data_IF_812843319301
#
_entry.id   IF_812843319301
#
_cell.length_a   1.000
_cell.length_b   1.000
_cell.length_c   1.000
_cell.angle_alpha   90.00
_cell.angle_beta   90.00
_cell.angle_gamma   90.00
#
_symmetry.space_group_name_H-M   'P 1'
#
loop_
_entity.id
_entity.type
_entity.pdbx_description
1 polymer ?
#
# COMPACT_ATOMS: atom_id res chain seq x y z
N UNK A 1 1.80 -22.22 22.25
CA UNK A 1 2.68 -20.95 22.74
C UNK A 1 2.45 -20.34 21.30
N UNK A 2 1.63 -19.29 21.49
CA UNK A 2 1.83 -18.50 19.99
C UNK A 2 2.57 -17.03 20.02
N UNK A 3 4.29 -17.25 19.36
CA UNK A 3 5.08 -16.51 19.01
C UNK A 3 4.52 -15.43 19.39
N UNK A 4 5.39 -14.71 19.97
CA UNK A 4 5.35 -12.60 19.44
C UNK A 4 4.89 -12.14 17.95
N UNK A 5 3.91 -11.59 17.71
CA UNK A 5 3.31 -11.16 16.62
C UNK A 5 4.53 -10.95 16.43
N UNK A 6 5.14 -10.71 15.50
CA UNK A 6 6.51 -10.34 14.88
C UNK A 6 6.20 -9.10 14.40
N UNK A 7 6.54 -7.84 14.23
CA UNK A 7 5.78 -6.44 13.54
C UNK A 7 7.24 -6.08 12.49
N UNK A 8 6.72 -5.19 11.94
CA UNK A 8 7.30 -4.64 10.72
C UNK A 8 7.14 -2.92 11.05
N UNK A 9 8.34 -2.26 10.62
CA UNK A 9 7.99 -0.88 10.16
C UNK A 9 8.25 -0.57 8.94
N UNK A 10 7.05 0.34 8.34
CA UNK A 10 6.47 0.50 7.03
C UNK A 10 6.67 2.57 6.95
N UNK A 11 7.48 2.58 5.96
CA UNK A 11 7.31 3.97 5.54
C UNK A 11 6.36 3.76 4.34
N UNK A 12 4.99 5.02 3.99
CA UNK A 12 4.30 4.75 2.91
C UNK A 12 4.70 6.80 2.49
N UNK A 13 4.87 6.85 1.60
CA UNK A 13 5.16 8.23 0.40
C UNK A 13 4.11 8.22 -0.36
N UNK A 14 2.98 9.30 -0.51
CA UNK A 14 2.52 9.47 -1.50
C UNK A 14 2.51 10.40 -2.48
N UNK A 15 2.90 10.27 -3.49
CA UNK A 15 2.83 11.55 -4.54
C UNK A 15 2.06 11.78 -5.05
N UNK A 16 0.46 11.58 -4.95
CA UNK A 16 -0.43 11.20 -5.88
C UNK A 16 -1.38 12.34 -4.87
N UNK A 17 -3.05 11.85 -5.09
CA UNK A 17 -3.90 12.78 -4.15
C UNK A 17 -3.96 12.27 -2.73
N UNK A 18 -4.59 13.11 -1.98
CA UNK A 18 -4.86 12.48 -0.75
C UNK A 18 -5.40 11.44 -0.23
N UNK A 19 -4.95 10.30 0.16
CA UNK A 19 -5.94 9.01 0.05
C UNK A 19 -5.47 8.18 1.70
N UNK A 20 -6.82 7.66 1.65
CA UNK A 20 -6.65 6.72 2.83
C UNK A 20 -5.93 4.99 2.23
N UNK A 21 -4.96 4.65 2.96
CA UNK A 21 -4.41 3.29 2.70
C UNK A 21 -4.55 1.75 3.80
N UNK A 22 -4.75 1.14 3.04
CA UNK A 22 -4.44 -0.33 3.39
C UNK A 22 -3.16 -1.52 3.10
N UNK A 23 -2.72 -1.54 3.99
CA UNK A 23 -1.50 -2.24 4.07
C UNK A 23 -2.01 -3.60 4.67
N UNK A 24 -2.16 -4.86 3.91
CA UNK A 24 -3.17 -6.11 4.70
C UNK A 24 -2.10 -7.09 4.40
N UNK A 25 -2.03 -7.98 5.14
CA UNK A 25 -1.65 -9.35 4.94
C UNK A 25 -2.06 -10.62 3.77
N UNK A 26 -1.34 -10.41 2.92
CA UNK A 26 -1.57 -11.19 1.32
C UNK A 26 -2.79 -12.83 1.74
N UNK A 27 -3.59 -13.06 2.32
CA UNK A 27 -4.53 -13.85 2.45
C UNK A 27 -5.87 -14.02 1.32
N UNK A 28 -6.15 -15.08 1.13
CA UNK A 28 -7.53 -15.28 0.50
C UNK A 28 -8.63 -14.60 0.62
N UNK A 29 -9.01 -13.89 1.96
CA UNK A 29 -9.98 -13.43 2.82
C UNK A 29 -9.51 -12.09 2.07
N UNK A 30 -8.42 -11.87 2.19
CA UNK A 30 -8.19 -9.89 1.75
C UNK A 30 -8.31 -9.93 0.45
N UNK A 31 -7.24 -10.69 -0.27
CA UNK A 31 -8.22 -10.65 -2.29
C UNK A 31 -9.18 -10.78 -2.10
N UNK A 32 -10.34 -11.46 -1.93
CA UNK A 32 -11.79 -11.43 -2.01
C UNK A 32 -12.50 -10.49 -1.51
N UNK A 33 -12.03 -9.61 -0.34
CA UNK A 33 -13.06 -8.60 0.41
C UNK A 33 -13.00 -7.19 -0.36
N UNK A 34 -14.34 -7.08 -0.39
CA UNK A 34 -14.30 -5.38 -0.87
C UNK A 34 -14.17 -4.17 0.12
N UNK A 35 -14.41 -5.37 1.73
CA UNK A 35 -14.27 -4.46 3.11
C UNK A 35 -12.92 -4.23 3.76
N UNK A 36 -12.56 -3.44 4.00
CA UNK A 36 -11.09 -3.53 4.55
C UNK A 36 -10.95 -2.96 6.02
N UNK A 37 -12.02 -2.89 5.79
CA UNK A 37 -11.96 -1.89 7.66
C UNK A 37 -11.52 -1.12 7.78
N UNK A 38 -10.84 0.20 8.69
CA UNK A 38 -10.27 0.86 9.26
C UNK A 38 -8.62 0.76 8.08
N UNK A 39 -8.39 2.07 7.55
CA UNK A 39 -7.41 2.46 6.87
C UNK A 39 -5.91 2.16 7.66
N UNK A 40 -4.80 1.55 7.35
CA UNK A 40 -3.63 1.51 8.14
C UNK A 40 -3.15 3.20 8.40
N UNK A 41 -3.19 3.72 7.49
CA UNK A 41 -3.12 5.11 7.30
C UNK A 41 -4.20 5.80 6.56
N UNK A 42 -4.84 6.77 7.27
CA UNK A 42 -5.87 7.64 6.94
C UNK A 42 -5.26 8.82 6.03
N UNK A 43 -5.98 9.81 5.52
CA UNK A 43 -6.17 10.53 4.60
C UNK A 43 -4.15 11.68 4.50
N UNK A 44 -3.66 10.19 4.27
CA UNK A 44 -2.60 10.81 3.95
C UNK A 44 -2.44 12.07 2.54
N UNK A 45 -1.73 13.20 3.08
CA UNK A 45 -1.78 14.75 2.04
C UNK A 45 -1.07 14.06 0.78
N UNK A 46 -0.93 14.46 -0.18
CA UNK A 46 0.14 14.59 -1.10
C UNK A 46 1.64 15.09 -1.53
N UNK A 47 2.80 14.22 -1.40
CA UNK A 47 4.24 14.97 -0.97
C UNK A 47 4.52 14.21 0.65
N UNK A 48 3.24 13.71 1.61
CA UNK A 48 3.46 13.52 2.57
C UNK A 48 4.05 12.30 2.77
N UNK A 49 4.57 11.96 3.54
CA UNK A 49 4.59 10.31 4.19
C UNK A 49 4.55 10.14 5.67
N UNK A 50 4.05 8.57 5.97
CA UNK A 50 4.27 8.37 7.15
C UNK A 50 4.49 6.88 7.19
N UNK A 51 4.92 6.62 8.91
CA UNK A 51 5.48 5.15 9.37
C UNK A 51 4.53 4.62 10.23
N UNK A 52 4.27 3.39 9.61
CA UNK A 52 3.49 2.66 10.80
C UNK A 52 3.93 1.11 10.66
N UNK A 53 3.75 0.51 12.27
CA UNK A 53 4.06 -0.85 12.66
C UNK A 53 2.79 -1.53 11.43
N UNK A 54 3.55 -2.69 10.79
CA UNK A 54 2.14 -3.57 10.31
C UNK A 54 2.67 -5.01 11.40
N UNK A 55 1.78 -6.06 11.50
CA UNK A 55 2.16 -7.33 11.51
C UNK A 55 2.72 -7.68 10.81
N UNK A 56 4.19 -8.41 11.08
CA UNK A 56 4.37 -9.31 9.77
C UNK A 56 4.16 -11.02 9.82
N UNK A 57 4.05 -10.88 8.56
CA UNK A 57 3.16 -11.92 7.85
C UNK A 57 3.77 -13.24 7.11
N UNK A 58 3.62 -14.74 7.64
CA UNK A 58 5.08 -15.49 7.21
C UNK A 58 5.05 -15.84 6.25
N UNK A 59 4.65 -15.53 5.21
CA UNK A 59 4.94 -15.37 3.75
C UNK A 59 5.35 -14.13 3.62
N UNK A 60 5.45 -13.23 3.94
CA UNK A 60 6.21 -11.92 3.79
C UNK A 60 5.64 -11.48 2.35
N UNK A 61 3.91 -11.41 2.17
CA UNK A 61 3.39 -11.05 0.67
C UNK A 61 2.52 -10.26 1.79
N UNK A 62 2.47 -8.86 0.85
CA UNK A 62 1.23 -8.14 1.25
C UNK A 62 0.16 -7.59 0.09
N UNK A 63 -0.91 -6.98 -0.26
CA UNK A 63 -1.70 -6.69 -0.39
C UNK A 63 -1.42 -4.93 0.05
N UNK A 64 -1.78 -4.30 -1.47
CA UNK A 64 -1.16 -2.44 -1.11
C UNK A 64 -3.07 -2.13 -1.42
N UNK A 65 -3.88 -1.43 -0.77
CA UNK A 65 -4.93 -1.19 -1.38
C UNK A 65 -4.99 0.90 -0.75
N UNK A 66 -5.51 1.24 -1.75
CA UNK A 66 -5.49 3.20 -1.89
C UNK A 66 -6.89 3.44 -2.47
N UNK A 67 -7.70 4.08 -1.52
CA UNK A 67 -8.47 5.66 -2.53
C UNK A 67 -7.90 6.86 -2.10
N UNK A 68 -8.25 7.11 -3.03
CA UNK A 68 -8.02 8.60 -3.38
C UNK A 68 -9.13 9.89 -3.02
N UNK A 69 -8.96 10.63 -2.46
CA UNK A 69 -10.08 11.60 -2.48
C UNK A 69 -10.88 11.80 -3.99
N UNK A 70 -10.67 11.34 -4.98
CA UNK A 70 -11.35 11.28 -6.56
C UNK A 70 -12.24 9.91 -6.38
N UNK A 71 -12.17 9.15 -5.39
CA UNK A 71 -12.83 7.98 -5.01
C UNK A 71 -12.10 6.95 -6.30
N UNK A 72 -10.74 7.24 -6.84
CA UNK A 72 -10.32 6.39 -7.74
C UNK A 72 -9.38 5.31 -6.77
N UNK A 73 -9.51 3.81 -7.30
CA UNK A 73 -8.90 2.81 -6.61
C UNK A 73 -7.92 2.22 -7.11
N UNK A 74 -6.58 2.16 -6.08
CA UNK A 74 -5.53 1.30 -6.73
C UNK A 74 -5.20 0.31 -5.77
N UNK A 75 -4.82 -0.80 -7.09
CA UNK A 75 -4.50 -2.03 -5.88
C UNK A 75 -3.12 -2.65 -6.39
N UNK A 76 -2.28 -3.06 -5.59
CA UNK A 76 -0.94 -4.07 -5.63
C UNK A 76 -0.81 -5.22 -4.85
N UNK A 77 -1.06 -6.03 -5.38
CA UNK A 77 -0.66 -7.21 -4.87
C UNK A 77 0.66 -8.47 -4.83
N UNK A 78 0.76 -9.11 -3.82
CA UNK A 78 2.60 -9.81 -4.22
C UNK A 78 3.65 -9.12 -3.76
N UNK A 79 3.31 -8.03 -2.57
CA UNK A 79 4.17 -6.80 -2.17
C UNK A 79 5.06 -7.53 -1.50
N UNK A 80 6.47 -7.55 -1.58
CA UNK A 80 7.35 -8.67 -0.58
C UNK A 80 7.80 -7.25 0.09
N UNK A 81 7.27 -7.08 1.77
CA UNK A 81 7.80 -5.89 2.54
C UNK A 81 8.77 -6.56 3.43
N UNK A 82 9.79 -5.96 4.31
CA UNK A 82 10.70 -5.85 4.94
C UNK A 82 10.99 -5.03 5.87
N UNK A 83 11.67 -5.45 7.07
CA UNK A 83 11.77 -4.27 8.07
C UNK A 83 12.42 -2.71 7.61
N UNK A 84 11.77 -1.69 7.74
CA UNK A 84 12.13 -0.52 7.55
C UNK A 84 12.31 -0.45 5.89
N UNK A 85 11.35 -0.46 5.29
CA UNK A 85 11.25 -0.23 4.10
C UNK A 85 10.13 0.49 3.49
N UNK A 86 10.13 1.51 2.30
CA UNK A 86 9.97 2.07 2.39
C UNK A 86 8.94 2.28 1.08
N UNK A 87 6.87 2.36 1.29
CA UNK A 87 6.54 2.32 -0.40
C UNK A 87 6.44 2.96 -0.72
N UNK A 88 6.37 3.58 -2.00
CA UNK A 88 5.93 5.13 -2.45
C UNK A 88 5.19 4.43 -3.50
N UNK A 89 3.97 5.26 -3.42
CA UNK A 89 2.96 5.49 -4.46
C UNK A 89 3.41 6.78 -5.16
N UNK A 90 3.46 6.70 -6.42
CA UNK A 90 3.41 7.62 -7.72
C UNK A 90 2.16 7.02 -8.88
N UNK A 91 2.25 8.32 -9.31
CA UNK A 91 1.36 8.61 -10.59
C UNK A 91 1.62 9.53 -11.38
N UNK A 92 2.06 9.22 -12.99
CA UNK A 92 1.91 9.78 -13.52
C UNK A 92 0.94 11.56 -13.35
N UNK A 93 1.13 12.63 -14.48
CA UNK A 93 0.41 13.93 -14.26
C UNK A 93 -0.66 13.31 -14.76
N UNK A 94 -1.15 12.35 -15.31
CA UNK A 94 -2.54 12.37 -16.59
C UNK A 94 -3.23 11.03 -15.59
N UNK A 95 -2.98 10.55 -14.45
CA UNK A 95 -3.01 9.73 -13.54
C UNK A 95 -3.25 8.07 -13.97
N UNK A 96 -3.13 7.71 -15.37
CA UNK A 96 -3.15 6.78 -16.30
C UNK A 96 -1.74 5.66 -15.65
N UNK A 97 -0.97 5.93 -15.36
CA UNK A 97 0.28 5.67 -14.97
C UNK A 97 0.80 5.12 -13.39
N UNK A 98 -0.43 4.99 -12.81
CA UNK A 98 0.09 4.98 -11.48
C UNK A 98 0.80 3.99 -11.11
N UNK A 99 1.94 3.83 -10.02
CA UNK A 99 2.87 2.74 -10.06
C UNK A 99 3.20 2.70 -8.15
N UNK A 100 3.39 1.67 -7.45
CA UNK A 100 3.90 1.20 -6.36
C UNK A 100 5.62 1.03 -6.16
N UNK A 101 6.35 1.59 -5.74
CA UNK A 101 7.86 0.99 -5.43
C UNK A 101 7.90 0.73 -4.08
N UNK A 102 8.40 -0.17 -3.96
CA UNK A 102 8.75 -0.85 -2.34
C UNK A 102 10.84 -0.18 -2.64
N UNK A 103 11.01 0.39 -1.84
CA UNK A 103 12.40 0.10 -1.48
C UNK A 103 12.97 0.23 -0.11
N UNK A 104 13.95 -0.48 -0.53
CA UNK A 104 14.49 -1.22 0.95
C UNK A 104 15.47 0.00 2.03
N UNK A 105 15.64 0.09 2.80
CA UNK A 105 16.16 1.34 4.14
C UNK A 105 17.17 2.15 3.54
N UNK A 106 18.06 1.68 2.69
CA UNK A 106 19.21 1.91 2.01
C UNK A 106 18.47 2.88 0.45
N UNK A 107 17.00 2.96 0.40
CA UNK A 107 16.48 3.52 -0.83
C UNK A 107 16.46 3.14 -2.41
N UNK A 108 17.35 1.40 -1.96
CA UNK A 108 17.12 0.85 -3.28
C UNK A 108 15.55 0.28 -3.85
N UNK A 109 15.98 0.49 -5.05
CA UNK A 109 14.42 -0.13 -5.46
C UNK A 109 14.40 -1.69 -4.90
N UNK A 110 13.50 -2.71 -4.46
CA UNK A 110 13.62 -3.92 -3.93
C UNK A 110 12.45 -4.43 -5.42
N UNK A 111 11.27 -3.73 -5.34
CA UNK A 111 9.96 -4.17 -6.29
C UNK A 111 9.76 -2.94 -6.77
N UNK A 112 8.81 -2.57 -8.00
CA UNK A 112 7.62 -1.80 -8.77
C UNK A 112 6.80 -2.63 -9.37
N UNK A 113 5.96 -2.33 -9.23
CA UNK A 113 4.56 -2.71 -9.98
C UNK A 113 3.15 -1.55 -10.49
N UNK A 114 3.39 -1.45 -11.42
CA UNK A 114 1.80 -1.09 -11.94
C UNK A 114 0.80 -1.12 -10.90
N UNK A 115 0.23 -0.12 -10.67
CA UNK A 115 -0.97 -0.29 -9.32
C UNK A 115 -2.48 -0.17 -10.47
N UNK A 116 -2.91 -1.58 -10.42
CA UNK A 116 -4.37 -1.59 -10.54
C UNK A 116 -5.49 -0.62 -10.44
N UNK A 117 -5.77 0.43 -11.79
CA UNK A 117 -6.67 1.34 -11.20
C UNK A 117 -7.72 0.98 -11.68
N UNK A 118 -8.90 1.43 -11.06
CA UNK A 118 -10.32 1.30 -11.02
C UNK A 118 -11.28 2.40 -11.12
N UNK A 119 -11.96 2.57 -11.37
CA UNK A 119 -12.85 3.67 -11.35
C UNK A 119 -14.03 3.94 -10.82
N UNK A 120 -14.48 4.08 -9.70
CA UNK A 120 -16.12 4.06 -9.20
C UNK A 120 -16.55 5.01 -10.18
N UNK A 121 -17.42 4.08 -11.37
CA UNK A 121 -18.78 5.08 -11.82
C UNK A 121 -18.49 5.69 -13.08
N UNK A 122 -18.97 4.33 -14.15
CA UNK A 122 -19.14 4.93 -15.42
C UNK A 122 -20.33 4.76 -15.34
N UNK A 123 -21.66 5.59 -15.29
CA UNK A 123 -22.81 5.57 -15.15
C UNK A 123 -23.05 6.02 -17.08
#
# INVERSE_FOLDING_TARGET
MTEPNKTISVTFVNDVEKADIWILPQTEENRKTSLWGTATISKLDSGDKRTVEISSFDEGKYIVRIIDSDHAFYSADDMILGDNCTIHFKSDETKYESSIVVLDKDGKILYSKEAFQGVFGAY
#
